data_IF_586276287289
#
_entry.id   IF_586276287289
#
_cell.length_a   1.000
_cell.length_b   1.000
_cell.length_c   1.000
_cell.angle_alpha   90.00
_cell.angle_beta   90.00
_cell.angle_gamma   90.00
#
_symmetry.space_group_name_H-M   'P 1'
#
loop_
_entity.id
_entity.type
_entity.pdbx_description
1 polymer ?
#
# COMPACT_ATOMS: atom_id res chain seq x y z
N UNK A 1 -13.84 9.82 12.84
CA UNK A 1 -12.16 10.12 12.74
C UNK A 1 -11.36 8.54 11.84
N UNK A 2 -10.88 8.35 10.55
CA UNK A 2 -10.46 6.87 10.45
C UNK A 2 -9.29 7.15 10.36
N UNK A 3 -8.77 6.02 11.03
CA UNK A 3 -6.89 5.55 10.09
C UNK A 3 -6.49 5.24 9.13
N UNK A 4 -5.81 5.88 8.40
CA UNK A 4 -5.52 5.24 7.57
C UNK A 4 -3.90 4.44 7.74
N UNK A 5 -3.27 5.19 8.16
CA UNK A 5 -1.82 4.65 8.47
C UNK A 5 -0.81 5.01 9.35
N UNK A 6 -0.02 4.18 10.36
CA UNK A 6 0.93 4.39 11.22
C UNK A 6 2.04 4.06 10.72
N UNK A 7 3.04 5.21 10.96
CA UNK A 7 4.00 4.70 10.93
C UNK A 7 5.61 5.81 11.66
N UNK A 8 6.41 5.11 12.26
CA UNK A 8 7.32 5.80 13.19
C UNK A 8 6.37 6.59 14.21
N UNK A 9 5.18 5.52 15.02
CA UNK A 9 4.97 6.94 16.00
C UNK A 9 4.24 7.81 15.31
N UNK A 10 4.12 8.19 14.05
CA UNK A 10 3.05 9.35 13.52
C UNK A 10 1.58 7.98 13.07
N UNK A 11 0.43 8.89 13.15
CA UNK A 11 -0.97 8.26 12.29
C UNK A 11 -1.28 8.92 11.53
N UNK A 12 -1.53 8.99 10.26
CA UNK A 12 -2.41 9.41 8.87
C UNK A 12 -3.77 9.50 9.66
N UNK A 13 -4.48 10.57 9.99
CA UNK A 13 -5.74 10.22 10.24
C UNK A 13 -6.83 11.39 9.56
N UNK A 14 -7.79 10.86 8.82
CA UNK A 14 -9.26 11.24 8.46
C UNK A 14 -10.22 11.96 9.38
N UNK A 15 -10.23 13.28 9.32
CA UNK A 15 -11.61 13.86 9.62
C UNK A 15 -12.78 14.26 9.08
N UNK A 16 -13.81 12.92 9.27
CA UNK A 16 -14.90 13.35 8.18
C UNK A 16 -15.69 15.27 8.64
N UNK A 17 -15.21 15.65 8.00
CA UNK A 17 -15.86 17.37 8.49
C UNK A 17 -16.96 16.94 6.82
N UNK A 18 -17.94 17.97 7.12
CA UNK A 18 -19.04 18.26 5.88
C UNK A 18 -18.88 19.09 5.42
N UNK A 19 -18.37 19.66 4.25
CA UNK A 19 -18.66 18.92 2.88
C UNK A 19 -17.45 18.36 2.40
N UNK A 20 -16.05 18.57 3.11
CA UNK A 20 -15.18 18.05 2.35
C UNK A 20 -14.37 17.45 3.78
N UNK A 21 -13.66 15.60 3.57
CA UNK A 21 -12.82 15.29 4.31
C UNK A 21 -11.28 15.95 4.57
N UNK A 22 -10.95 16.06 6.20
CA UNK A 22 -9.48 17.00 6.44
C UNK A 22 -9.09 15.92 6.46
N UNK A 23 -7.52 15.64 6.06
CA UNK A 23 -6.50 14.78 6.43
C UNK A 23 -5.38 15.33 7.66
N UNK A 24 -5.11 14.47 8.38
CA UNK A 24 -4.12 15.48 9.20
C UNK A 24 -2.57 14.08 9.34
N UNK A 25 -1.57 14.61 9.91
CA UNK A 25 -0.72 13.99 10.85
C UNK A 25 -0.29 13.70 12.08
N UNK A 26 -0.42 13.34 13.17
CA UNK A 26 -0.29 13.05 14.52
C UNK A 26 0.57 12.70 14.51
N UNK A 27 1.67 13.17 15.46
CA UNK A 27 2.51 12.91 16.30
C UNK A 27 2.15 11.61 18.10
N UNK A 28 2.40 10.30 17.89
CA UNK A 28 2.11 9.69 19.23
C UNK A 28 2.94 10.43 20.22
N UNK A 29 4.26 10.91 19.80
CA UNK A 29 5.61 10.89 20.43
C UNK A 29 5.44 12.52 21.00
N UNK A 30 4.84 13.74 19.92
CA UNK A 30 4.88 14.64 20.42
C UNK A 30 3.54 15.28 20.12
N UNK A 31 2.84 15.79 20.93
CA UNK A 31 1.61 16.27 21.37
C UNK A 31 1.55 17.93 20.55
N UNK A 32 0.99 17.98 19.18
CA UNK A 32 1.09 19.40 18.32
C UNK A 32 -0.19 19.47 18.11
N UNK A 33 -0.50 20.50 17.55
CA UNK A 33 -2.09 20.72 16.99
C UNK A 33 -1.87 20.02 15.92
N UNK A 34 -2.98 19.77 15.85
CA UNK A 34 -3.48 19.05 14.29
C UNK A 34 -3.38 20.31 13.08
N UNK A 35 -2.36 19.65 11.84
CA UNK A 35 -2.64 20.99 10.91
C UNK A 35 -2.76 19.97 9.83
N UNK A 36 -3.89 20.85 9.17
CA UNK A 36 -4.39 20.49 8.25
C UNK A 36 -3.49 19.69 6.61
N UNK A 37 -3.57 18.29 6.31
CA UNK A 37 -2.90 18.13 5.28
C UNK A 37 -3.67 18.83 3.68
N UNK A 38 -2.91 19.60 2.91
CA UNK A 38 -4.03 20.11 1.71
C UNK A 38 -4.58 19.08 1.26
N UNK A 39 -5.66 19.31 0.28
CA UNK A 39 -6.62 18.46 0.03
C UNK A 39 -6.12 17.49 -1.29
N UNK A 40 -6.13 16.34 -1.04
CA UNK A 40 -5.22 14.89 -1.73
C UNK A 40 -6.05 15.58 -3.10
N UNK A 41 -5.34 14.88 -4.55
CA UNK A 41 -6.06 14.91 -5.82
C UNK A 41 -7.37 14.42 -5.92
N UNK A 42 -7.76 15.02 -6.59
CA UNK A 42 -9.33 14.29 -6.99
C UNK A 42 -9.29 13.10 -7.49
N UNK A 43 -10.08 12.21 -7.26
CA UNK A 43 -9.68 10.87 -7.84
C UNK A 43 -10.54 11.03 -9.53
N UNK A 44 -10.03 10.64 -10.55
CA UNK A 44 -10.42 10.20 -11.57
C UNK A 44 -11.95 9.77 -11.69
N UNK A 45 -12.79 10.29 -12.28
CA UNK A 45 -14.13 9.79 -12.18
C UNK A 45 -14.35 9.23 -13.47
N UNK A 46 -13.66 9.65 -14.47
CA UNK A 46 -14.08 8.72 -15.97
C UNK A 46 -13.82 7.46 -16.08
N UNK A 47 -13.31 6.86 -15.32
CA UNK A 47 -13.34 5.23 -15.35
C UNK A 47 -14.54 4.99 -14.69
N UNK A 48 -15.16 3.96 -15.33
CA UNK A 48 -16.26 3.19 -15.31
C UNK A 48 -16.34 2.06 -14.35
N UNK A 49 -15.20 1.79 -14.18
CA UNK A 49 -14.39 0.88 -13.45
C UNK A 49 -14.76 0.89 -11.87
N UNK A 50 -14.59 0.32 -10.81
CA UNK A 50 -14.26 0.02 -8.79
C UNK A 50 -13.19 1.12 -8.79
N UNK A 51 -13.14 1.71 -7.71
CA UNK A 51 -12.08 2.39 -7.87
C UNK A 51 -12.04 2.82 -6.51
N UNK A 52 -10.84 2.84 -5.76
CA UNK A 52 -10.59 2.96 -4.34
C UNK A 52 -9.29 3.92 -4.44
N UNK A 53 -9.09 4.90 -2.84
CA UNK A 53 -7.90 5.76 -2.67
C UNK A 53 -7.69 5.59 -1.13
N UNK A 54 -6.90 5.43 -1.20
CA UNK A 54 -5.71 4.86 0.15
C UNK A 54 -4.54 6.06 0.15
N UNK A 55 -4.30 6.23 1.51
CA UNK A 55 -3.28 7.11 1.94
C UNK A 55 -2.07 6.66 2.59
N UNK A 56 -0.95 7.06 2.51
CA UNK A 56 -0.07 6.51 2.99
C UNK A 56 0.91 7.34 4.15
N UNK A 57 1.71 7.01 4.63
CA UNK A 57 3.09 7.97 5.63
C UNK A 57 4.31 6.96 4.68
N UNK A 58 4.89 8.04 4.44
CA UNK A 58 6.65 8.34 3.74
C UNK A 58 7.65 8.40 4.84
N UNK A 59 8.82 7.92 4.69
CA UNK A 59 10.12 7.70 5.49
C UNK A 59 10.75 9.47 5.32
N UNK A 60 10.29 9.84 3.82
CA UNK A 60 11.46 11.03 3.57
C UNK A 60 11.32 12.09 4.36
N UNK A 61 10.12 12.81 4.70
CA UNK A 61 10.29 13.95 5.85
C UNK A 61 8.70 13.75 6.69
N UNK A 62 8.75 14.56 7.51
CA UNK A 62 7.60 14.71 8.92
C UNK A 62 5.86 14.59 8.34
N UNK A 63 5.55 15.17 7.44
CA UNK A 63 4.11 15.04 6.82
C UNK A 63 4.35 14.37 5.54
N UNK A 64 4.90 13.76 4.97
CA UNK A 64 5.20 13.09 3.40
C UNK A 64 4.38 12.22 3.49
N UNK A 65 3.19 12.42 2.18
CA UNK A 65 2.02 11.38 2.29
C UNK A 65 2.01 11.03 0.88
N UNK A 66 1.70 9.59 0.66
CA UNK A 66 1.19 9.49 -0.82
C UNK A 66 0.16 9.37 -1.09
N UNK A 67 -0.71 9.96 -1.87
CA UNK A 67 -2.19 9.47 -2.17
C UNK A 67 -1.96 8.33 -3.45
N UNK A 68 -2.83 7.48 -3.18
CA UNK A 68 -2.56 6.57 -4.38
C UNK A 68 -4.28 5.89 -4.69
N UNK A 69 -4.36 5.95 -5.83
CA UNK A 69 -5.92 6.05 -6.92
C UNK A 69 -5.62 4.64 -7.35
N UNK A 70 -6.37 3.23 -6.86
CA UNK A 70 -6.66 2.01 -7.60
C UNK A 70 -7.75 2.16 -8.11
N UNK A 71 -7.40 2.34 -9.54
CA UNK A 71 -8.96 1.94 -10.41
C UNK A 71 -8.57 0.53 -11.05
N UNK A 72 -9.94 -0.31 -11.32
CA UNK A 72 -10.11 -1.80 -12.18
C UNK A 72 -10.76 -2.03 -12.89
N UNK A 73 -10.43 -2.36 -13.87
CA UNK A 73 -11.20 -2.60 -15.59
C UNK A 73 -10.92 -3.77 -16.08
N UNK A 74 -11.33 -4.92 -15.24
CA UNK A 74 -10.45 -6.21 -15.80
C UNK A 74 -10.83 -6.36 -17.17
N UNK A 75 -9.43 -7.12 -17.57
CA UNK A 75 -8.20 -7.14 -16.92
C UNK A 75 -6.84 -6.04 -16.31
N UNK A 76 -7.50 -5.08 -16.84
CA UNK A 76 -6.51 -4.02 -16.58
C UNK A 76 -6.58 -3.28 -14.90
N UNK A 77 -5.54 -3.36 -14.35
CA UNK A 77 -5.43 -2.42 -13.13
C UNK A 77 -4.41 -1.05 -13.43
N UNK A 78 -5.11 0.16 -12.80
CA UNK A 78 -4.19 1.49 -12.78
C UNK A 78 -3.93 2.01 -11.38
N UNK A 79 -2.65 2.11 -11.29
CA UNK A 79 -2.57 3.03 -10.40
C UNK A 79 -2.14 4.85 -10.64
N UNK A 80 -3.32 5.77 -9.87
CA UNK A 80 -3.04 6.69 -10.30
C UNK A 80 -2.63 7.47 -8.79
N UNK A 81 -1.35 8.16 -8.82
CA UNK A 81 -0.85 8.49 -7.58
C UNK A 81 -0.32 10.05 -7.88
N UNK A 82 0.11 10.88 -6.32
CA UNK A 82 1.08 11.28 -6.43
C UNK A 82 1.06 11.37 -4.90
N UNK A 83 2.58 12.43 -4.34
CA UNK A 83 3.11 12.47 -3.56
C UNK A 83 2.84 14.19 -2.87
N UNK A 84 2.66 14.28 -1.50
CA UNK A 84 2.81 15.61 -0.93
C UNK A 84 4.22 15.55 -0.39
N UNK A 85 4.46 16.53 -0.61
CA UNK A 85 6.28 17.22 0.17
C UNK A 85 6.26 18.49 0.50
N UNK A 86 6.44 19.02 1.50
CA UNK A 86 6.68 20.70 1.43
C UNK A 86 5.33 20.81 1.55
N UNK A 87 3.70 20.38 1.70
CA UNK A 87 2.93 21.10 1.52
C UNK A 87 2.19 21.46 0.59
N UNK A 88 2.94 20.69 -0.71
CA UNK A 88 2.44 20.48 -2.26
C UNK A 88 2.37 19.03 -2.34
N UNK A 89 1.51 18.82 -3.08
CA UNK A 89 0.90 17.95 -3.80
C UNK A 89 2.25 17.20 -5.57
N UNK A 90 2.55 16.58 -5.73
CA UNK A 90 3.18 16.53 -6.83
C UNK A 90 2.23 16.73 -8.11
N UNK A 91 3.00 16.66 -9.16
CA UNK A 91 2.05 16.44 -10.78
C UNK A 91 2.01 14.25 -10.13
N UNK A 92 0.68 14.32 -10.85
CA UNK A 92 0.04 13.33 -10.81
C UNK A 92 0.55 11.54 -11.86
N UNK A 93 1.13 10.86 -11.20
CA UNK A 93 1.76 9.42 -12.31
C UNK A 93 0.48 8.62 -12.40
N UNK A 94 0.89 7.69 -13.53
CA UNK A 94 -0.42 6.83 -13.97
C UNK A 94 0.91 5.68 -14.17
N UNK A 95 0.76 4.59 -13.52
CA UNK A 95 1.11 2.73 -13.88
C UNK A 95 -0.39 1.90 -14.16
N UNK A 96 0.03 1.97 -15.33
CA UNK A 96 -0.99 0.27 -15.56
C UNK A 96 -0.19 -1.32 -15.89
N UNK A 97 -0.77 -2.11 -15.55
CA UNK A 97 -0.77 -3.03 -15.58
C UNK A 97 -2.20 -4.22 -15.85
N UNK A 98 -1.94 -5.15 -16.76
CA UNK A 98 -2.81 -6.22 -17.23
C UNK A 98 -2.83 -7.47 -16.73
N UNK A 99 -3.60 -7.64 -15.85
CA UNK A 99 -3.13 -9.19 -15.36
C UNK A 99 -3.82 -10.39 -16.08
N UNK A 100 -3.32 -11.13 -16.31
CA UNK A 100 -3.58 -12.56 -16.74
C UNK A 100 -4.80 -13.26 -16.30
N UNK A 101 -6.04 -12.95 -16.26
CA UNK A 101 -7.16 -13.58 -15.27
C UNK A 101 -7.50 -15.29 -16.27
N UNK A 102 -7.59 -16.21 -15.18
CA UNK A 102 -8.39 -17.38 -15.82
C UNK A 102 -9.93 -16.80 -15.25
N UNK A 103 -10.55 -17.72 -16.35
CA UNK A 103 -12.05 -17.35 -16.16
C UNK A 103 -12.79 -17.67 -14.92
N UNK A 104 -13.80 -16.73 -14.21
CA UNK A 104 -14.42 -16.95 -12.79
C UNK A 104 -13.44 -16.79 -11.76
N UNK A 105 -12.46 -15.86 -11.95
CA UNK A 105 -11.65 -15.45 -10.68
C UNK A 105 -11.93 -13.73 -10.25
N UNK A 106 -12.22 -13.22 -9.10
CA UNK A 106 -12.49 -12.00 -8.37
C UNK A 106 -11.27 -11.40 -8.27
N UNK A 107 -9.96 -11.77 -8.92
CA UNK A 107 -8.81 -11.49 -8.86
C UNK A 107 -8.76 -9.71 -8.32
N UNK A 108 -9.46 -9.12 -9.33
CA UNK A 108 -10.05 -7.34 -9.10
C UNK A 108 -10.29 -7.11 -7.85
N UNK A 109 -11.25 -7.53 -7.65
CA UNK A 109 -11.95 -7.20 -6.05
C UNK A 109 -11.01 -7.44 -4.59
N UNK A 110 -10.30 -8.74 -5.02
CA UNK A 110 -9.20 -9.16 -3.79
C UNK A 110 -8.16 -7.87 -4.18
N UNK A 111 -7.56 -7.25 -5.11
CA UNK A 111 -7.06 -6.22 -5.23
C UNK A 111 -7.33 -5.26 -4.46
N UNK A 112 -8.67 -4.65 -4.46
CA UNK A 112 -9.21 -3.53 -3.90
C UNK A 112 -9.15 -3.92 -1.98
N UNK A 113 -9.69 -4.72 -1.88
CA UNK A 113 -9.59 -5.10 -0.22
C UNK A 113 -8.33 -6.00 0.38
N UNK A 114 -7.15 -6.01 -0.87
CA UNK A 114 -5.95 -6.50 -0.23
C UNK A 114 -5.35 -5.59 0.69
N UNK A 115 -4.75 -6.46 1.85
CA UNK A 115 -3.80 -5.42 2.79
C UNK A 115 -2.62 -5.06 1.92
N UNK A 116 -2.72 -3.61 2.08
CA UNK A 116 -1.45 -3.03 1.46
C UNK A 116 -0.39 -2.13 2.37
N UNK A 117 0.71 -1.68 2.08
CA UNK A 117 1.43 -1.10 2.64
C UNK A 117 2.98 -0.54 1.85
N UNK A 118 3.27 0.42 2.14
CA UNK A 118 4.26 1.48 1.65
C UNK A 118 5.50 0.89 2.42
N UNK A 119 6.81 0.63 1.65
CA UNK A 119 8.41 0.12 2.18
C UNK A 119 9.11 1.02 1.11
N UNK A 120 9.71 1.64 1.75
CA UNK A 120 10.33 2.41 1.02
C UNK A 120 9.71 3.56 -0.06
N UNK A 121 9.94 3.28 -1.42
CA UNK A 121 9.05 3.87 -2.39
C UNK A 121 8.25 3.05 -3.30
N UNK A 122 8.08 1.83 -2.84
CA UNK A 122 7.29 0.91 -3.24
C UNK A 122 5.71 0.64 -2.59
N UNK A 123 5.13 0.47 -2.77
CA UNK A 123 3.73 0.14 -2.62
C UNK A 123 3.54 -1.25 -2.68
N UNK A 124 2.92 -2.69 -1.68
CA UNK A 124 2.86 -3.73 -1.90
C UNK A 124 1.24 -4.12 -1.35
N UNK A 125 0.61 -4.77 -2.29
CA UNK A 125 -0.74 -5.71 -2.29
C UNK A 125 -0.80 -6.59 -2.15
N UNK A 126 -0.87 -7.72 -1.34
CA UNK A 126 -1.24 -8.91 -1.09
C UNK A 126 -2.45 -9.91 -1.83
N UNK A 127 -2.25 -10.62 -2.57
CA UNK A 127 -3.34 -11.32 -3.14
C UNK A 127 -3.40 -12.94 -2.93
N UNK A 128 -3.91 -13.49 -3.06
CA UNK A 128 -4.23 -14.55 -2.55
C UNK A 128 -3.01 -15.61 -3.53
N UNK A 129 -2.58 -15.28 -4.40
CA UNK A 129 -1.37 -15.92 -5.04
C UNK A 129 -0.22 -15.30 -5.58
N UNK A 130 -0.20 -13.82 -5.07
CA UNK A 130 1.03 -12.75 -5.51
C UNK A 130 0.79 -11.73 -4.76
N UNK A 131 2.41 -11.34 -4.28
CA UNK A 131 1.90 -9.68 -4.23
C UNK A 131 1.97 -8.61 -5.32
N UNK A 132 1.36 -7.83 -5.62
CA UNK A 132 1.33 -6.78 -6.65
C UNK A 132 2.23 -5.83 -6.00
N UNK A 133 3.07 -5.25 -6.53
CA UNK A 133 4.32 -4.05 -5.99
C UNK A 133 3.97 -2.94 -7.62
N UNK A 134 3.88 -1.84 -6.76
CA UNK A 134 3.52 -0.58 -7.42
C UNK A 134 5.51 -0.15 -6.71
N UNK A 135 6.14 0.39 -7.91
CA UNK A 135 7.37 1.24 -7.88
C UNK A 135 7.02 2.28 -8.37
N UNK A 136 7.14 3.13 -7.08
CA UNK A 136 7.03 4.83 -7.31
C UNK A 136 7.60 5.45 -8.25
N UNK A 137 9.07 5.09 -8.38
CA UNK A 137 10.41 5.66 -8.91
C UNK A 137 10.00 5.18 -10.18
N UNK A 138 10.06 3.96 -10.38
CA UNK A 138 9.73 3.67 -12.30
C UNK A 138 8.29 3.65 -12.27
N UNK A 139 7.92 4.28 -11.70
CA UNK A 139 6.19 4.43 -12.29
C UNK A 139 5.39 3.51 -13.00
N UNK A 140 6.28 1.82 -12.19
CA UNK A 140 5.39 0.24 -13.10
C UNK A 140 5.22 -0.58 -12.25
N UNK A 141 4.14 -1.85 -12.33
CA UNK A 141 3.86 -2.83 -11.65
C UNK A 141 5.02 -3.76 -12.43
N UNK A 142 4.97 -4.27 -10.28
CA UNK A 142 5.95 -5.93 -10.70
C UNK A 142 5.18 -7.09 -10.17
N UNK A 143 5.43 -8.19 -9.87
CA UNK A 143 4.96 -9.20 -9.22
C UNK A 143 6.05 -10.39 -8.48
N UNK A 144 5.25 -10.17 -7.41
CA UNK A 144 6.11 -11.33 -6.50
C UNK A 144 5.80 -12.70 -5.97
N UNK A 145 5.67 -13.67 -6.29
CA UNK A 145 5.36 -14.90 -5.85
C UNK A 145 5.08 -15.41 -4.82
N UNK A 146 4.10 -15.41 -4.35
CA UNK A 146 4.00 -16.34 -2.88
C UNK A 146 4.83 -17.49 -2.62
N UNK A 147 6.03 -17.53 -1.84
CA UNK A 147 6.40 -18.81 -1.25
C UNK A 147 5.18 -19.52 -0.61
N UNK A 148 5.30 -20.89 -0.79
CA UNK A 148 4.06 -21.74 -0.80
C UNK A 148 2.28 -21.33 -0.84
N UNK A 149 1.77 -22.45 -1.35
CA UNK A 149 0.37 -22.58 -1.83
C UNK A 149 -0.57 -22.20 -0.13
N UNK A 150 0.00 -21.23 0.49
CA UNK A 150 -0.53 -20.93 2.08
C UNK A 150 -1.41 -20.06 1.82
N UNK A 151 -2.59 -19.92 2.24
CA UNK A 151 -3.30 -18.55 2.37
C UNK A 151 -4.01 -17.93 3.03
N UNK A 152 -3.06 -17.74 4.75
CA UNK A 152 -3.31 -17.11 5.49
C UNK A 152 -2.30 -15.99 6.03
N UNK A 153 -1.74 -15.47 4.43
CA UNK A 153 -0.63 -14.59 4.93
C UNK A 153 -1.32 -13.14 5.32
N UNK A 154 0.18 -12.41 6.34
CA UNK A 154 0.11 -11.14 6.41
C UNK A 154 1.21 -10.43 5.86
N UNK A 155 1.00 -9.26 5.25
CA UNK A 155 2.55 -8.47 4.78
C UNK A 155 2.61 -7.47 5.77
N UNK A 156 3.82 -7.14 6.26
CA UNK A 156 4.62 -6.80 7.89
C UNK A 156 6.02 -5.84 7.04
N UNK A 157 6.13 -4.60 7.46
CA UNK A 157 7.19 -4.04 7.30
C UNK A 157 8.28 -4.11 7.89
N UNK A 158 9.45 -4.84 7.26
CA UNK A 158 11.19 -4.58 8.39
C UNK A 158 11.49 -3.56 8.90
N UNK A 159 11.86 -3.61 10.18
CA UNK A 159 12.90 -2.49 10.23
C UNK A 159 13.97 -1.83 9.13
N UNK A 160 14.34 -1.99 8.53
CA UNK A 160 15.40 -1.68 7.58
C UNK A 160 15.43 -1.58 6.27
N UNK A 161 14.14 -1.56 5.73
CA UNK A 161 13.69 -1.17 4.72
C UNK A 161 13.53 -2.59 3.44
N UNK A 162 12.68 -3.84 4.61
CA UNK A 162 12.20 -4.98 3.95
C UNK A 162 11.15 -5.35 4.18
N UNK A 163 10.51 -6.25 3.81
CA UNK A 163 8.87 -6.90 3.51
C UNK A 163 9.44 -8.23 4.28
N UNK A 164 8.36 -8.55 5.18
CA UNK A 164 7.82 -9.75 5.66
C UNK A 164 6.50 -10.40 5.25
N UNK A 165 6.72 -11.60 4.94
CA UNK A 165 5.69 -12.62 4.64
C UNK A 165 5.11 -13.38 6.04
N UNK A 166 4.09 -13.26 6.62
CA UNK A 166 3.89 -13.98 7.87
C UNK A 166 2.66 -15.11 7.61
N UNK A 167 2.96 -16.50 7.69
CA UNK A 167 1.88 -17.48 7.28
C UNK A 167 2.03 -17.89 9.01
N UNK A 168 0.73 -18.27 9.24
CA UNK A 168 0.24 -18.43 10.79
C UNK A 168 -0.55 -19.67 10.91
N UNK A 169 0.06 -21.19 10.76
CA UNK A 169 -0.70 -22.18 10.74
C UNK A 169 -1.04 -23.31 11.95
N UNK A 170 -1.83 -23.07 12.60
CA UNK A 170 -1.68 -23.41 14.26
C UNK A 170 -1.01 -22.69 15.03
N UNK A 171 0.83 -23.75 15.86
CA UNK A 171 0.85 -23.14 16.38
C UNK A 171 2.61 -23.01 15.67
N UNK A 172 2.22 -22.70 14.63
CA UNK A 172 3.91 -22.95 13.70
C UNK A 172 3.63 -21.71 12.69
N UNK A 173 4.97 -20.86 13.16
CA UNK A 173 5.26 -19.50 12.09
C UNK A 173 5.83 -19.72 10.93
N UNK A 174 5.31 -19.02 9.99
CA UNK A 174 6.64 -19.08 8.95
C UNK A 174 6.71 -17.75 8.63
N UNK A 175 8.06 -17.15 8.54
CA UNK A 175 8.55 -15.65 8.01
C UNK A 175 9.44 -15.53 7.08
N UNK A 176 8.78 -15.24 5.87
CA UNK A 176 9.89 -14.91 4.63
C UNK A 176 9.75 -13.23 4.92
N UNK A 177 11.31 -13.03 4.14
CA UNK A 177 12.09 -11.54 4.40
C UNK A 177 12.59 -11.69 2.97
N UNK A 178 12.18 -10.50 2.64
CA UNK A 178 12.69 -9.94 1.56
C UNK A 178 13.62 -7.96 1.75
N UNK A 179 14.84 -8.86 1.38
CA UNK A 179 15.52 -7.62 1.57
C UNK A 179 16.12 -6.42 0.12
N UNK A 180 16.53 -5.63 0.78
CA UNK A 180 16.51 -4.08 -0.54
C UNK A 180 16.74 -4.23 -1.87
N UNK A 181 17.33 -5.66 -2.11
CA UNK A 181 18.10 -5.53 -3.10
C UNK A 181 17.36 -6.52 -4.64
N UNK A 182 16.16 -5.91 -4.67
CA UNK A 182 15.49 -6.29 -5.95
C UNK A 182 15.56 -8.10 -6.22
N UNK A 183 15.96 -8.81 -5.41
CA UNK A 183 16.08 -10.31 -5.20
C UNK A 183 14.27 -10.46 -5.76
N UNK A 184 13.77 -10.97 -6.59
CA UNK A 184 12.08 -11.22 -5.96
C UNK A 184 12.20 -12.77 -6.09
N UNK A 185 12.14 -12.34 -4.13
CA UNK A 185 12.44 -13.98 -3.47
C UNK A 185 12.07 -13.92 -2.47
N UNK A 186 12.09 -14.64 -1.74
CA UNK A 186 11.55 -15.20 0.08
C UNK A 186 12.17 -15.45 0.36
N UNK A 187 13.31 -15.29 1.64
CA UNK A 187 13.99 -16.04 1.98
C UNK A 187 13.31 -16.60 3.37
N UNK A 188 13.27 -18.00 3.82
CA UNK A 188 12.57 -18.65 4.64
C UNK A 188 13.40 -18.61 6.15
N UNK A 189 12.27 -18.81 7.28
CA UNK A 189 12.73 -18.86 8.20
C UNK A 189 11.54 -19.70 9.05
N UNK A 190 12.00 -21.09 9.63
CA UNK A 190 10.94 -21.46 10.47
C UNK A 190 11.31 -21.43 12.38
N UNK A 191 9.68 -20.65 12.49
CA UNK A 191 9.92 -21.15 14.00
C UNK A 191 8.67 -21.59 14.38
N UNK A 192 9.13 -22.23 15.13
CA UNK A 192 8.53 -23.56 16.13
C UNK A 192 8.24 -22.88 17.76
N UNK A 193 7.19 -22.72 17.81
CA UNK A 193 7.27 -22.56 19.79
C UNK A 193 6.64 -23.82 20.18
#
# INVERSE_FOLDING_TARGET
MHIWDCRNGRLLVQMSNWPDDTYTVRSLLHPVPDFPLPTPPPRNRIYSGCQSQHMFLLEDHGDSCLCLTLSISAPEVRADFSILQSGVWSVKHSAVIKLQMVSGEALPLQIMDSQKLIVDRKVYMLTYRFILGLDLAATSFFTIELPDRARNHALSRALHSGLYLIDATGFQLRVWHSDRCGAVGFDGYHLCA
#
